data_IF_350748124213
#
_entry.id   IF_350748124213
#
_cell.length_a   1.000
_cell.length_b   1.000
_cell.length_c   1.000
_cell.angle_alpha   90.00
_cell.angle_beta   90.00
_cell.angle_gamma   90.00
#
_symmetry.space_group_name_H-M   'P 1'
#
loop_
_entity.id
_entity.type
_entity.pdbx_description
1 polymer ?
#
# COMPACT_ATOMS: atom_id res chain seq x y z
N UNK A 1 -17.63 16.35 -73.09
CA UNK A 1 -16.38 16.33 -71.82
C UNK A 1 -15.13 17.39 -71.66
N UNK A 2 -15.22 18.35 -71.09
CA UNK A 2 -14.04 19.12 -71.64
C UNK A 2 -12.97 18.98 -70.53
N UNK A 3 -12.41 18.67 -71.18
CA UNK A 3 -10.96 18.74 -70.30
C UNK A 3 -9.94 19.85 -70.39
N UNK A 4 -9.37 20.32 -69.05
CA UNK A 4 -8.58 21.41 -68.50
C UNK A 4 -7.77 20.78 -68.19
N UNK A 5 -6.22 21.63 -68.15
CA UNK A 5 -4.93 20.92 -67.87
C UNK A 5 -4.79 22.12 -66.57
N UNK A 6 -4.59 21.90 -65.72
CA UNK A 6 -4.46 22.63 -64.50
C UNK A 6 -2.83 22.18 -63.69
N UNK A 7 -1.74 22.93 -63.43
CA UNK A 7 -0.88 22.65 -62.79
C UNK A 7 -1.37 22.76 -61.11
N UNK A 8 -1.01 21.45 -60.54
CA UNK A 8 -0.84 21.57 -58.79
C UNK A 8 0.49 21.62 -58.13
N UNK A 9 0.53 22.25 -57.40
CA UNK A 9 1.89 22.26 -56.41
C UNK A 9 1.94 22.10 -55.26
N UNK A 10 0.84 21.26 -54.92
CA UNK A 10 1.05 20.78 -53.49
C UNK A 10 -0.31 19.63 -53.58
N UNK A 11 0.27 19.05 -52.72
CA UNK A 11 -0.59 17.29 -52.13
C UNK A 11 -1.24 17.64 -50.91
N UNK A 12 -2.90 17.48 -51.30
CA UNK A 12 -3.60 17.42 -49.93
C UNK A 12 -3.41 15.93 -49.62
N UNK A 13 -3.50 15.68 -48.75
CA UNK A 13 -3.07 14.33 -47.44
C UNK A 13 -4.31 14.25 -46.44
N UNK A 14 -4.79 13.48 -46.60
CA UNK A 14 -5.64 13.10 -45.93
C UNK A 14 -5.32 12.09 -44.46
N UNK A 15 -4.76 12.86 -43.29
CA UNK A 15 -4.14 11.84 -42.45
C UNK A 15 -4.75 10.95 -42.05
N UNK A 16 -4.33 9.65 -41.87
CA UNK A 16 -4.91 8.28 -40.93
C UNK A 16 -4.93 8.47 -39.08
N UNK A 17 -5.67 8.44 -38.74
CA UNK A 17 -6.19 9.06 -37.04
C UNK A 17 -5.98 7.66 -36.48
N UNK A 18 -5.30 6.98 -35.44
CA UNK A 18 -4.99 6.46 -34.66
C UNK A 18 -5.42 6.40 -33.37
N UNK A 19 -7.07 6.49 -33.21
CA UNK A 19 -7.19 7.08 -31.52
C UNK A 19 -7.01 5.87 -30.33
N UNK A 20 -6.02 5.63 -29.58
CA UNK A 20 -5.99 4.83 -28.25
C UNK A 20 -7.28 5.19 -27.38
N UNK A 21 -7.88 4.31 -27.38
CA UNK A 21 -9.05 4.76 -26.27
C UNK A 21 -8.63 3.87 -25.00
N UNK A 22 -8.23 4.20 -23.54
CA UNK A 22 -8.02 3.86 -22.31
C UNK A 22 -9.41 4.29 -21.14
N UNK A 23 -10.33 2.95 -21.08
CA UNK A 23 -11.56 2.48 -20.21
C UNK A 23 -10.74 2.65 -18.57
N UNK A 24 -10.37 3.98 -18.09
CA UNK A 24 -9.84 3.50 -16.81
C UNK A 24 -10.30 2.98 -15.82
N UNK A 25 -11.96 2.95 -15.89
CA UNK A 25 -12.72 1.88 -14.98
C UNK A 25 -12.73 0.72 -15.09
N UNK A 26 -12.39 0.20 -16.53
CA UNK A 26 -12.43 -1.53 -16.55
C UNK A 26 -10.37 -1.47 -16.13
N UNK A 27 -9.55 -0.35 -16.75
CA UNK A 27 -8.49 -1.16 -15.90
C UNK A 27 -8.04 -0.90 -14.53
N UNK A 28 -8.64 -0.02 -13.02
CA UNK A 28 -8.73 -0.03 -12.03
C UNK A 28 -9.11 -1.25 -11.71
N UNK A 29 -10.89 -1.63 -12.39
CA UNK A 29 -11.28 -2.68 -11.94
C UNK A 29 -10.30 -4.32 -11.80
N UNK A 30 -9.75 -4.45 -13.19
CA UNK A 30 -8.63 -5.16 -13.39
C UNK A 30 -7.92 -5.38 -12.51
N UNK A 31 -6.95 -4.26 -11.97
CA UNK A 31 -6.18 -3.88 -11.23
C UNK A 31 -6.75 -4.42 -10.03
N UNK A 32 -7.51 -4.15 -9.16
CA UNK A 32 -8.53 -4.70 -7.98
C UNK A 32 -8.08 -6.42 -7.95
N UNK A 33 -9.35 -7.07 -9.56
CA UNK A 33 -9.21 -8.31 -9.24
C UNK A 33 -7.71 -8.86 -9.36
N UNK A 34 -6.62 -8.60 -10.07
CA UNK A 34 -5.45 -9.11 -10.54
C UNK A 34 -4.32 -8.78 -9.02
N UNK A 35 -5.03 -7.64 -8.06
CA UNK A 35 -4.05 -7.86 -6.75
C UNK A 35 -4.74 -7.79 -5.44
N UNK A 36 -5.80 -8.75 -5.31
CA UNK A 36 -6.73 -8.79 -4.33
C UNK A 36 -5.69 -10.17 -4.21
N UNK A 37 -6.00 -10.50 -2.56
CA UNK A 37 -5.23 -11.56 -2.25
C UNK A 37 -5.79 -11.26 -0.65
N UNK A 38 -5.96 -12.82 -0.48
CA UNK A 38 -6.75 -13.63 1.22
C UNK A 38 -5.20 -13.99 2.20
N UNK A 39 -4.87 -13.45 2.95
CA UNK A 39 -3.92 -13.76 4.10
C UNK A 39 -3.92 -15.08 4.26
N UNK A 40 -3.02 -16.21 4.51
CA UNK A 40 -2.95 -17.59 4.51
C UNK A 40 -3.27 -17.35 6.24
N UNK A 41 -4.42 -18.58 6.84
CA UNK A 41 -4.06 -18.23 8.35
C UNK A 41 -5.47 -17.78 8.73
N UNK A 42 -6.57 -16.78 7.74
CA UNK A 42 -7.40 -15.65 8.52
C UNK A 42 -8.28 -15.50 6.89
N UNK A 43 -9.04 -16.13 6.91
CA UNK A 43 -9.83 -15.37 5.54
C UNK A 43 -10.39 -14.39 5.65
N UNK A 44 -10.56 -13.47 7.21
CA UNK A 44 -11.29 -12.73 6.98
C UNK A 44 -10.20 -11.19 6.67
N UNK A 45 -8.87 -11.84 6.72
CA UNK A 45 -7.86 -10.78 6.47
C UNK A 45 -7.83 -10.78 4.91
N UNK A 46 -8.31 -9.50 3.61
CA UNK A 46 -8.18 -9.49 2.95
C UNK A 46 -7.05 -8.51 2.53
N UNK A 47 -6.54 -8.29 1.44
CA UNK A 47 -5.37 -6.82 1.33
C UNK A 47 -4.78 -7.05 -0.38
N UNK A 48 -4.68 -5.69 -0.57
CA UNK A 48 -4.67 -5.25 -2.39
C UNK A 48 -2.70 -5.42 -2.18
N UNK A 49 -2.45 -6.35 -3.23
CA UNK A 49 -1.12 -6.42 -4.00
C UNK A 49 -0.66 -5.17 -4.75
N UNK A 50 -1.24 -3.78 -4.75
CA UNK A 50 -0.86 -2.60 -5.71
C UNK A 50 0.50 -2.53 -5.66
N UNK A 51 1.12 -1.93 -6.86
CA UNK A 51 2.84 -1.57 -7.08
C UNK A 51 2.89 -0.47 -6.46
N UNK A 52 3.61 -0.07 -5.73
CA UNK A 52 3.97 0.92 -4.84
C UNK A 52 3.95 2.28 -5.74
N UNK A 53 3.39 2.34 -6.90
CA UNK A 53 3.51 3.20 -7.52
C UNK A 53 2.22 3.59 -8.05
N UNK A 54 1.44 2.87 -8.00
CA UNK A 54 0.00 3.56 -8.45
C UNK A 54 -1.14 3.12 -6.55
N UNK A 55 -0.14 2.74 -5.72
CA UNK A 55 -0.87 2.37 -4.41
C UNK A 55 -1.50 3.70 -3.81
N UNK A 56 -2.80 3.54 -3.38
CA UNK A 56 -3.54 4.95 -2.60
C UNK A 56 -2.66 6.07 -2.00
N UNK A 57 -2.42 5.08 -1.03
CA UNK A 57 -1.72 5.65 0.03
C UNK A 57 -0.52 5.14 0.22
N UNK A 58 0.89 5.68 0.30
CA UNK A 58 2.20 5.42 -0.17
C UNK A 58 2.77 4.74 1.46
N UNK A 59 2.33 5.22 2.56
CA UNK A 59 2.77 5.10 3.49
C UNK A 59 1.45 5.23 4.69
N UNK A 60 1.42 4.09 5.49
CA UNK A 60 0.55 4.65 7.28
C UNK A 60 1.75 4.88 7.97
N UNK A 61 1.41 5.97 9.19
CA UNK A 61 1.79 6.03 10.45
C UNK A 61 1.03 5.32 11.49
N UNK A 62 1.52 4.49 12.06
CA UNK A 62 0.85 3.69 13.30
C UNK A 62 1.35 4.07 14.71
N UNK A 63 1.13 4.63 15.37
CA UNK A 63 1.55 4.83 16.73
C UNK A 63 1.41 3.41 17.46
N UNK A 64 2.07 2.85 18.32
CA UNK A 64 2.23 1.63 19.18
C UNK A 64 0.79 1.77 20.17
N UNK A 65 0.63 3.29 21.00
CA UNK A 65 -0.58 3.43 21.76
C UNK A 65 -1.13 4.95 21.62
N UNK A 66 -2.07 5.35 22.20
CA UNK A 66 -2.52 6.53 22.19
C UNK A 66 -1.66 7.61 22.95
N UNK A 67 -1.00 7.40 23.86
CA UNK A 67 0.00 8.28 24.53
C UNK A 67 0.36 9.37 23.93
N UNK A 68 0.22 10.80 24.26
CA UNK A 68 0.53 11.59 24.43
C UNK A 68 2.23 11.91 23.77
N UNK A 69 3.19 10.95 24.10
CA UNK A 69 4.48 10.84 24.29
C UNK A 69 4.41 10.53 22.69
N UNK A 70 3.53 10.25 21.86
CA UNK A 70 4.01 9.58 20.48
C UNK A 70 3.23 11.01 19.57
N UNK A 71 2.46 11.69 19.95
CA UNK A 71 1.81 12.80 19.05
C UNK A 71 3.05 13.49 18.38
N UNK A 72 4.54 14.08 19.17
CA UNK A 72 5.16 14.98 18.50
C UNK A 72 6.00 13.76 17.19
N UNK A 73 5.90 12.47 17.47
CA UNK A 73 7.15 11.82 16.68
C UNK A 73 5.65 11.62 15.23
N UNK A 74 4.61 11.31 15.58
CA UNK A 74 3.71 11.06 14.18
C UNK A 74 3.63 12.63 13.52
N UNK A 75 3.17 13.23 13.66
CA UNK A 75 3.55 15.05 13.90
C UNK A 75 4.56 14.84 12.62
N UNK A 76 5.63 14.84 13.26
CA UNK A 76 7.01 15.30 12.74
C UNK A 76 7.28 14.63 11.30
N UNK A 77 6.59 13.05 11.60
CA UNK A 77 6.84 11.73 10.26
C UNK A 77 6.00 12.34 9.54
N UNK A 78 4.30 12.78 9.79
CA UNK A 78 3.70 13.32 8.77
C UNK A 78 4.01 14.60 8.06
N UNK A 79 4.36 15.49 8.83
CA UNK A 79 4.63 16.71 8.11
C UNK A 79 6.38 16.44 6.93
N UNK A 80 7.57 15.36 7.36
CA UNK A 80 7.75 14.92 6.64
C UNK A 80 7.73 14.32 5.58
N UNK A 81 6.73 13.77 5.70
CA UNK A 81 6.20 12.52 4.36
C UNK A 81 5.60 13.96 3.28
N UNK A 82 4.76 14.63 4.25
CA UNK A 82 4.34 15.78 3.40
C UNK A 82 5.41 16.33 2.37
N UNK A 83 6.42 16.89 3.39
CA UNK A 83 7.31 17.95 2.32
C UNK A 83 7.82 17.16 1.45
N UNK A 84 7.92 15.69 1.42
CA UNK A 84 8.77 15.09 0.08
C UNK A 84 7.91 14.71 -1.02
N UNK A 85 6.10 15.38 -0.43
CA UNK A 85 5.48 14.95 -1.71
C UNK A 85 4.64 13.41 -1.31
N UNK A 86 4.92 12.92 -0.56
CA UNK A 86 4.12 11.51 -0.75
C UNK A 86 3.22 11.23 0.28
N UNK A 87 1.97 11.00 -0.32
CA UNK A 87 0.55 10.70 0.30
C UNK A 87 0.95 9.39 1.56
N UNK A 88 0.12 10.02 2.51
CA UNK A 88 0.21 9.11 4.03
C UNK A 88 -0.71 9.51 3.95
N UNK A 89 -1.11 8.11 5.61
CA UNK A 89 -2.73 8.04 6.09
C UNK A 89 -1.90 8.04 8.09
N UNK A 90 -2.52 8.58 9.02
CA UNK A 90 -2.12 8.39 10.28
C UNK A 90 -3.61 7.54 10.75
N UNK A 91 -3.00 6.22 11.51
CA UNK A 91 -4.25 5.46 11.99
C UNK A 91 -3.59 5.50 13.38
N UNK A 92 -4.29 6.51 14.52
CA UNK A 92 -4.65 6.80 15.57
C UNK A 92 -5.58 5.91 15.93
N UNK A 93 -6.42 5.24 15.48
CA UNK A 93 -8.04 4.59 15.88
C UNK A 93 -7.27 3.79 17.23
N UNK A 94 -8.64 3.57 17.87
CA UNK A 94 -8.25 2.90 19.21
C UNK A 94 -8.59 1.02 18.75
N UNK A 95 -7.59 0.17 18.80
CA UNK A 95 -6.99 -0.96 18.66
C UNK A 95 -5.68 -1.53 18.68
N UNK A 96 -5.32 -2.85 18.57
CA UNK A 96 -4.32 -3.21 18.73
C UNK A 96 -3.60 -3.02 17.58
N UNK A 97 -2.12 -3.00 17.75
CA UNK A 97 -1.54 -2.53 16.14
C UNK A 97 -1.91 -4.04 14.73
N UNK A 98 -2.25 -4.91 15.11
CA UNK A 98 -2.64 -5.97 14.37
C UNK A 98 -4.03 -5.62 13.87
N UNK A 99 -5.24 -4.94 14.59
CA UNK A 99 -5.93 -5.35 13.97
C UNK A 99 -5.62 -3.55 13.00
N UNK A 100 -4.80 -2.81 13.28
CA UNK A 100 -4.44 -1.75 12.45
C UNK A 100 -3.92 -1.65 11.10
N UNK A 101 -2.76 -2.46 11.46
CA UNK A 101 -2.47 -3.03 9.99
C UNK A 101 -3.39 -3.53 9.55
N UNK A 102 -4.16 -4.59 9.49
CA UNK A 102 -5.51 -5.36 8.73
C UNK A 102 -6.27 -4.39 8.21
N UNK A 103 -6.43 -3.10 8.33
CA UNK A 103 -7.06 -1.72 8.13
C UNK A 103 -6.71 -1.09 7.22
N UNK A 104 -5.28 -1.33 7.13
CA UNK A 104 -4.50 -0.34 6.33
C UNK A 104 -3.86 -1.54 5.14
N UNK A 105 -3.58 -2.58 5.40
CA UNK A 105 -3.64 -3.84 4.43
C UNK A 105 -4.82 -3.93 3.52
N UNK A 106 -6.14 -3.37 4.11
CA UNK A 106 -7.37 -3.68 3.40
C UNK A 106 -7.35 -2.58 2.32
N UNK A 107 -6.88 -1.77 2.51
CA UNK A 107 -7.08 -0.41 1.46
C UNK A 107 -5.79 -0.77 0.55
N UNK A 108 -4.81 -1.68 0.66
CA UNK A 108 -3.87 -1.77 -0.11
C UNK A 108 -2.82 -0.25 -0.15
N UNK A 109 -2.24 0.27 1.58
CA UNK A 109 -0.73 1.09 1.56
C UNK A 109 -0.04 0.20 1.22
N UNK A 110 0.58 0.52 0.63
CA UNK A 110 2.37 -0.10 0.37
C UNK A 110 3.16 -0.61 1.78
N UNK A 111 3.51 0.62 2.62
CA UNK A 111 4.03 0.67 3.40
C UNK A 111 3.52 0.67 4.82
N UNK A 112 4.12 0.39 5.98
CA UNK A 112 3.23 0.57 7.58
C UNK A 112 4.74 1.44 8.20
N UNK A 113 4.80 2.69 8.48
CA UNK A 113 5.76 3.16 9.75
C UNK A 113 5.31 2.89 11.36
N UNK A 114 5.48 2.23 11.60
CA UNK A 114 5.25 1.96 13.06
C UNK A 114 6.30 3.09 14.58
N UNK A 115 5.72 3.56 15.00
CA UNK A 115 6.53 4.31 16.11
C UNK A 115 5.97 3.58 17.55
N UNK A 116 6.65 3.27 18.16
CA UNK A 116 7.40 2.65 19.17
C UNK A 116 8.00 2.82 20.71
N UNK A 117 7.57 2.40 21.60
CA UNK A 117 7.97 3.12 22.96
C UNK A 117 9.96 3.03 23.01
N UNK A 118 10.49 2.36 21.99
CA UNK A 118 11.54 2.20 22.00
C UNK A 118 12.05 3.42 20.93
N UNK A 119 11.25 4.25 20.35
CA UNK A 119 11.40 5.78 19.38
C UNK A 119 11.01 6.34 20.25
N UNK A 120 10.08 6.31 21.11
CA UNK A 120 9.93 7.44 22.43
C UNK A 120 11.04 7.51 23.57
N UNK A 121 11.63 6.43 23.96
CA UNK A 121 12.40 6.77 25.07
C UNK A 121 14.37 6.44 24.43
N UNK A 122 14.55 6.22 23.49
CA UNK A 122 16.04 6.35 22.86
C UNK A 122 15.47 6.67 21.33
N UNK A 123 15.25 7.65 20.90
CA UNK A 123 16.00 8.48 19.80
C UNK A 123 16.92 7.35 18.86
N UNK A 124 16.92 7.19 17.75
CA UNK A 124 15.67 7.52 16.64
C UNK A 124 15.08 6.83 16.01
N UNK A 125 15.44 4.88 16.45
CA UNK A 125 14.76 4.10 15.24
C UNK A 125 13.29 3.80 15.65
N UNK A 126 12.28 4.29 13.90
CA UNK A 126 11.13 3.44 13.91
C UNK A 126 10.87 2.81 13.10
N UNK A 127 9.44 1.48 12.94
CA UNK A 127 9.58 0.26 11.79
C UNK A 127 8.81 0.84 10.69
N UNK A 128 9.68 0.71 9.48
CA UNK A 128 9.22 -0.23 8.40
C UNK A 128 8.42 -1.19 7.89
N UNK A 129 7.25 -1.26 7.65
CA UNK A 129 6.72 -2.52 7.59
C UNK A 129 6.25 -2.97 5.86
N UNK A 130 6.71 -3.86 5.16
CA UNK A 130 5.76 -3.99 3.86
C UNK A 130 5.28 -4.28 3.57
N UNK A 131 4.22 -4.17 2.83
CA UNK A 131 2.52 -4.53 3.34
C UNK A 131 2.43 -6.51 2.65
N UNK A 132 3.25 -6.63 1.61
CA UNK A 132 2.95 -7.73 1.07
C UNK A 132 3.69 -8.87 1.73
N UNK A 133 5.36 -8.71 1.85
CA UNK A 133 5.49 -10.02 2.34
C UNK A 133 5.96 -9.61 4.12
N UNK A 134 5.19 -9.01 4.91
CA UNK A 134 4.91 -8.12 5.67
C UNK A 134 6.32 -8.32 6.64
N UNK A 135 7.23 -8.20 6.22
CA UNK A 135 8.59 -8.25 6.88
C UNK A 135 8.91 -6.73 7.28
N UNK A 136 9.61 -6.59 8.29
CA UNK A 136 10.07 -5.34 9.06
C UNK A 136 11.32 -4.95 9.16
N UNK A 137 11.64 -4.05 8.99
CA UNK A 137 13.33 -3.58 9.16
C UNK A 137 12.72 -2.33 10.24
N UNK A 138 14.26 -1.89 10.81
CA UNK A 138 14.42 -0.58 11.90
C UNK A 138 15.17 0.37 10.96
N UNK A 139 14.82 1.92 10.40
CA UNK A 139 15.12 2.61 10.28
C UNK A 139 15.07 3.90 10.99
N UNK A 140 15.93 4.54 11.56
CA UNK A 140 15.79 6.21 11.62
C UNK A 140 14.88 7.05 11.34
N UNK A 141 14.25 7.83 11.82
CA UNK A 141 13.21 8.56 11.98
C UNK A 141 13.41 9.32 10.66
N UNK A 142 14.76 9.82 10.54
CA UNK A 142 14.24 11.23 9.80
C UNK A 142 15.50 10.43 8.32
N UNK A 143 15.18 9.26 7.95
CA UNK A 143 15.67 8.51 7.09
C UNK A 143 14.72 8.10 6.35
N UNK A 144 13.37 7.54 6.99
CA UNK A 144 11.73 6.82 6.65
C UNK A 144 11.58 7.54 5.65
N UNK A 145 11.14 9.29 5.61
CA UNK A 145 10.88 9.52 4.39
C UNK A 145 11.29 9.41 2.72
N UNK A 146 12.83 9.90 3.22
CA UNK A 146 13.34 9.33 1.92
C UNK A 146 13.35 8.11 1.30
N UNK A 147 13.50 7.02 2.42
CA UNK A 147 13.29 5.94 2.03
C UNK A 147 11.78 5.15 1.42
N UNK A 148 10.78 5.78 1.99
CA UNK A 148 9.47 5.55 1.76
C UNK A 148 9.43 5.85 -0.01
N UNK A 149 10.27 7.22 -0.40
CA UNK A 149 9.99 7.73 -1.54
C UNK A 149 11.09 7.18 -2.74
N UNK A 150 11.70 6.44 -2.29
CA UNK A 150 12.49 5.48 -3.08
C UNK A 150 11.82 4.08 -3.48
N UNK A 151 11.16 3.38 -2.21
CA UNK A 151 10.33 2.69 -2.24
C UNK A 151 9.21 2.93 -3.56
N UNK A 152 8.43 4.10 -2.99
CA UNK A 152 7.24 4.89 -3.92
C UNK A 152 7.71 4.18 -5.63
N UNK A 153 8.59 4.83 -5.76
CA UNK A 153 9.27 4.98 -7.47
C UNK A 153 9.62 4.21 -7.68
N UNK A 154 9.75 2.87 -6.86
CA UNK A 154 10.42 1.93 -7.51
C UNK A 154 12.19 1.82 -8.35
N UNK A 155 12.82 3.31 -7.51
CA UNK A 155 13.91 3.31 -6.98
C UNK A 155 15.11 2.02 -6.94
N UNK A 156 14.43 1.43 -5.74
CA UNK A 156 15.07 0.53 -5.13
C UNK A 156 13.54 -0.63 -4.87
N UNK A 157 14.16 -2.05 -4.36
CA UNK A 157 12.97 -2.87 -4.20
C UNK A 157 13.21 -3.13 -2.83
N UNK A 158 12.41 -3.91 -1.89
CA UNK A 158 12.16 -4.17 -0.32
C UNK A 158 13.64 -5.22 -0.49
N UNK A 159 13.95 -6.11 -1.04
CA UNK A 159 15.04 -6.79 -0.86
C UNK A 159 16.69 -6.06 -0.86
N UNK A 160 16.79 -5.16 -0.89
CA UNK A 160 17.93 -4.48 -1.36
C UNK A 160 17.49 -3.45 -0.05
N UNK A 161 16.55 -3.25 0.62
CA UNK A 161 16.31 -2.84 2.36
C UNK A 161 16.69 -3.93 3.25
N UNK A 162 16.33 -4.82 2.58
CA UNK A 162 16.49 -5.84 4.17
C UNK A 162 18.11 -6.31 3.98
N UNK A 163 18.73 -6.29 3.20
CA UNK A 163 20.23 -5.96 3.15
C UNK A 163 20.89 -4.73 3.76
N UNK A 164 20.21 -3.89 3.79
CA UNK A 164 21.11 -2.58 4.61
C UNK A 164 20.43 -2.68 6.36
N UNK A 165 19.74 -2.51 6.27
CA UNK A 165 18.91 -2.66 7.66
C UNK A 165 18.69 -4.05 8.50
N UNK A 166 18.56 -3.12 10.00
CA UNK A 166 18.58 -4.93 10.57
C UNK A 166 17.43 -5.18 10.42
N UNK A 167 16.65 -6.47 10.55
CA UNK A 167 15.45 -7.11 10.33
C UNK A 167 15.36 -7.05 11.68
N UNK A 168 13.82 -6.55 12.05
CA UNK A 168 14.00 -6.89 13.53
C UNK A 168 13.02 -8.03 13.64
N UNK A 169 13.70 -8.61 14.93
CA UNK A 169 13.29 -10.05 15.21
C UNK A 169 12.07 -9.44 16.38
N UNK A 170 10.85 -10.67 16.40
CA UNK A 170 9.64 -10.03 17.05
C UNK A 170 10.26 -9.30 18.82
N UNK A 171 9.82 -8.71 19.10
CA UNK A 171 9.49 -7.50 20.70
C UNK A 171 10.34 -8.64 21.77
N UNK A 172 11.37 -7.53 22.19
CA UNK A 172 12.26 -7.85 23.07
C UNK A 172 11.35 -7.33 24.20
N UNK A 173 10.33 -8.67 24.83
CA UNK A 173 9.56 -8.99 25.88
C UNK A 173 11.28 -8.23 27.31
N UNK A 174 11.26 -6.83 27.48
CA UNK A 174 11.97 -6.33 28.87
C UNK A 174 11.00 -7.38 30.16
N UNK A 175 11.66 -8.38 30.98
CA UNK A 175 10.63 -9.16 31.72
C UNK A 175 9.77 -8.47 32.83
N UNK A 176 8.58 -8.37 32.41
CA UNK A 176 7.80 -8.71 34.01
C UNK A 176 7.10 -9.64 33.55
N UNK A 177 6.58 -11.19 34.48
CA UNK A 177 6.29 -12.45 34.30
C UNK A 177 4.93 -12.01 34.66
N UNK A 178 4.10 -12.80 33.65
CA UNK A 178 3.00 -12.40 33.34
C UNK A 178 2.40 -12.63 31.76
N UNK A 179 2.14 -14.45 31.44
CA UNK A 179 2.26 -15.16 30.68
C UNK A 179 1.21 -14.71 30.03
N UNK A 180 1.83 -14.12 28.61
CA UNK A 180 0.12 -14.03 27.11
C UNK A 180 0.65 -15.26 26.43
N UNK A 181 0.15 -16.23 27.25
CA UNK A 181 -0.03 -17.86 25.95
C UNK A 181 -0.99 -16.72 24.78
N UNK A 182 -0.24 -16.81 23.86
CA UNK A 182 -1.12 -16.63 22.24
C UNK A 182 -2.26 -17.35 22.37
N UNK A 183 -3.51 -16.72 22.95
CA UNK A 183 -4.41 -17.11 22.38
C UNK A 183 -5.14 -16.71 21.28
N UNK A 184 -5.09 -17.63 20.25
CA UNK A 184 -5.49 -17.71 18.98
C UNK A 184 -7.32 -18.15 19.48
N UNK A 185 -8.01 -17.02 20.16
CA UNK A 185 -9.47 -17.83 20.96
C UNK A 185 -10.21 -16.80 20.32
N UNK A 186 -10.90 -18.19 19.25
CA UNK A 186 -12.34 -17.32 18.41
C UNK A 186 -12.72 -16.50 19.16
N UNK A 187 -13.70 -15.54 18.37
CA UNK A 187 -14.99 -14.80 18.21
C UNK A 187 -15.68 -15.28 16.98
N UNK A 188 -16.50 -16.40 16.85
CA UNK A 188 -17.53 -16.13 15.92
C UNK A 188 -18.30 -14.93 15.46
N UNK A 189 -18.47 -14.21 14.55
CA UNK A 189 -19.31 -13.07 13.90
C UNK A 189 -20.27 -13.32 12.68
N UNK A 190 -20.93 -13.89 13.10
CA UNK A 190 -21.76 -14.58 11.80
C UNK A 190 -22.43 -13.58 11.01
N UNK A 191 -22.56 -13.63 9.57
CA UNK A 191 -23.50 -13.07 8.97
C UNK A 191 -22.95 -11.90 8.14
N UNK A 192 -22.63 -12.51 6.88
CA UNK A 192 -22.87 -11.91 5.38
C UNK A 192 -22.38 -13.45 4.49
N UNK A 193 -23.33 -14.37 4.37
CA UNK A 193 -23.42 -14.78 3.36
C UNK A 193 -24.09 -14.65 1.88
N UNK A 194 -23.99 -14.39 1.01
CA UNK A 194 -24.76 -13.96 -0.09
C UNK A 194 -24.20 -12.89 -1.17
N UNK A 195 -22.95 -13.19 -1.94
CA UNK A 195 -23.37 -13.22 -3.33
C UNK A 195 -22.00 -13.37 -4.25
N UNK A 196 -21.43 -14.79 -4.18
CA UNK A 196 -20.41 -14.82 -4.69
C UNK A 196 -20.92 -16.70 -5.34
N UNK A 197 -22.06 -16.64 -6.20
CA UNK A 197 -21.93 -18.24 -6.81
C UNK A 197 -22.77 -17.98 -8.41
N UNK A 198 -22.45 -16.87 -9.03
CA UNK A 198 -23.00 -16.70 -10.43
C UNK A 198 -22.57 -16.18 -11.39
N UNK A 199 -20.95 -15.90 -11.10
CA UNK A 199 -20.40 -15.02 -12.30
C UNK A 199 -19.11 -16.17 -12.86
N UNK A 200 -19.31 -17.20 -13.01
CA UNK A 200 -18.40 -18.73 -13.94
C UNK A 200 -19.17 -19.13 -15.41
N UNK A 201 -19.96 -18.16 -15.66
CA UNK A 201 -20.65 -18.63 -17.40
C UNK A 201 -21.21 -17.16 -17.67
N UNK A 202 -19.85 -16.53 -18.44
CA UNK A 202 -19.81 -16.19 -19.61
C UNK A 202 -18.32 -15.25 -19.84
N UNK A 203 -17.53 -15.83 -20.68
CA UNK A 203 -16.69 -15.30 -21.33
C UNK A 203 -17.46 -14.89 -22.51
N UNK A 204 -17.69 -13.66 -22.91
CA UNK A 204 -17.46 -13.23 -24.26
C UNK A 204 -16.66 -11.74 -24.15
N UNK A 205 -15.50 -11.65 -25.18
CA UNK A 205 -14.63 -10.51 -25.08
C UNK A 205 -16.05 -9.69 -25.99
N UNK A 206 -15.85 -8.86 -26.22
CA UNK A 206 -16.18 -7.47 -27.13
C UNK A 206 -15.08 -6.57 -26.82
N UNK A 207 -14.43 -6.39 -28.05
CA UNK A 207 -13.38 -5.20 -28.10
C UNK A 207 -14.45 -4.29 -29.25
N UNK A 208 -14.39 -2.75 -28.13
CA UNK A 208 -14.92 -1.66 -29.35
C UNK A 208 -14.66 -0.80 -28.15
#
# INVERSE_FOLDING_TARGET
>A
MKRFQKTLHVEEIVPNMIEPSFGLGRIMYMIFEHTFRIREGDEQRTYFSFPAVVAPFKCSILPLSQNQEFIPFVKELSEALTRNGFSHKVDDSSGCIGQRYVRTDEIGVAFGITVDFDTVNNPPPAILRDHDSMRQIQAEISELPVLVGDLAHSNITWADREAKYPRRSRYRQNGHDGGLKLMAERKPCHELHFLIDHVNRSFMICII
#
